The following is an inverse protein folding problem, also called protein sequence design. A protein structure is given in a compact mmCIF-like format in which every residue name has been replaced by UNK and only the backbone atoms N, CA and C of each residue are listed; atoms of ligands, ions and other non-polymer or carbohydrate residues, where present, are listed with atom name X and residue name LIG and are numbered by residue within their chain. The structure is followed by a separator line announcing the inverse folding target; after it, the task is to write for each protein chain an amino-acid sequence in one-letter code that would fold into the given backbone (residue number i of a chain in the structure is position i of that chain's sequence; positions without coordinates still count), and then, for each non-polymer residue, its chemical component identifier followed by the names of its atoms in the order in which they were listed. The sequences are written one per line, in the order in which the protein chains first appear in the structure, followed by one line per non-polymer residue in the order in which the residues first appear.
data_IF_581057242925
#
_entry.id   IF_581057242925
#
_cell.length_a   1.000
_cell.length_b   1.000
_cell.length_c   1.000
_cell.angle_alpha   90.00
_cell.angle_beta   90.00
_cell.angle_gamma   90.00
#
_symmetry.space_group_name_H-M   'P 1'
#
loop_
_entity.id
_entity.type
_entity.pdbx_description
1 polymer ?
#
# COMPACT_ATOMS: atom_id res chain seq x y z
N UNK A 1 -2.23 10.42 31.48
CA UNK A 1 -1.11 10.16 30.53
C UNK A 1 -1.36 9.25 29.57
N UNK A 2 -2.16 8.23 29.76
CA UNK A 2 -2.20 6.80 29.08
C UNK A 2 -3.45 7.10 27.71
N UNK A 3 -4.22 8.47 28.29
CA UNK A 3 -5.24 8.59 27.08
C UNK A 3 -4.85 9.09 25.90
N UNK A 4 -3.59 10.40 26.11
CA UNK A 4 -3.32 11.20 25.19
C UNK A 4 -2.24 10.03 24.20
N UNK A 5 -1.17 9.04 25.33
CA UNK A 5 -0.31 8.24 23.84
C UNK A 5 -1.29 7.59 23.10
N UNK A 6 -2.45 6.51 23.56
CA UNK A 6 -3.21 6.22 22.95
C UNK A 6 -3.99 7.11 21.45
N UNK A 7 -4.45 8.14 22.47
CA UNK A 7 -4.68 9.19 21.25
C UNK A 7 -3.81 9.55 20.12
N UNK A 8 -2.77 9.86 20.20
CA UNK A 8 -1.41 10.06 19.32
C UNK A 8 -1.25 8.62 18.66
N UNK A 9 -0.97 7.51 18.87
CA UNK A 9 -1.24 6.20 18.25
C UNK A 9 -2.04 6.11 17.37
N UNK A 10 -3.47 6.26 17.61
CA UNK A 10 -4.66 5.96 16.84
C UNK A 10 -4.35 7.35 16.00
N UNK A 11 -3.76 8.55 16.33
CA UNK A 11 -3.97 9.50 15.00
C UNK A 11 -3.23 9.44 14.18
N UNK A 12 -1.83 8.51 14.73
CA UNK A 12 -0.43 8.16 13.72
C UNK A 12 -1.12 6.97 12.29
N UNK A 13 -1.63 6.35 13.36
CA UNK A 13 -2.09 4.62 12.81
C UNK A 13 -3.73 5.40 11.30
N UNK A 14 -4.18 6.48 11.52
CA UNK A 14 -5.36 6.71 11.24
C UNK A 14 -4.75 7.61 10.01
N UNK A 15 -3.51 8.45 10.34
CA UNK A 15 -2.95 8.96 9.41
C UNK A 15 -2.82 8.39 8.14
N UNK A 16 -2.01 7.05 8.22
CA UNK A 16 -1.05 6.89 7.05
C UNK A 16 -2.16 5.53 6.11
N UNK A 17 -2.45 4.58 7.22
CA UNK A 17 -3.54 3.67 6.91
C UNK A 17 -5.11 3.85 6.19
N UNK A 18 -5.54 3.18 5.41
CA UNK A 18 -6.96 3.53 5.00
C UNK A 18 -7.95 2.96 5.77
N UNK A 19 -9.26 4.21 6.04
CA UNK A 19 -9.95 4.12 7.26
C UNK A 19 -10.88 2.94 6.74
N UNK A 20 -11.46 2.56 5.69
CA UNK A 20 -12.15 1.52 4.75
C UNK A 20 -11.60 0.73 3.77
N UNK A 21 -11.40 -0.34 3.73
CA UNK A 21 -11.21 -1.38 2.86
C UNK A 21 -12.05 -2.34 2.25
N UNK A 22 -12.25 -2.29 0.89
CA UNK A 22 -13.02 -3.02 0.54
C UNK A 22 -12.31 -4.32 -0.39
N UNK A 23 -12.56 -4.89 -0.49
CA UNK A 23 -12.28 -6.45 -1.51
C UNK A 23 -13.68 -7.00 -1.89
N UNK A 24 -13.13 -7.28 -3.63
CA UNK A 24 -14.00 -7.80 -4.49
C UNK A 24 -13.43 -9.27 -4.83
N UNK A 25 -14.40 -9.94 -5.07
CA UNK A 25 -13.91 -11.51 -4.99
C UNK A 25 -14.40 -11.53 -6.23
N UNK A 26 -13.72 -12.52 -7.32
CA UNK A 26 -13.53 -13.07 -8.62
C UNK A 26 -14.39 -12.51 -9.74
N UNK A 27 -14.11 -11.18 -9.33
CA UNK A 27 -14.65 -10.10 -10.30
C UNK A 27 -13.56 -9.02 -10.80
N UNK A 28 -14.16 -7.91 -11.49
CA UNK A 28 -12.87 -6.40 -11.69
C UNK A 28 -13.95 -5.59 -12.13
N UNK A 29 -14.32 -4.13 -10.98
CA UNK A 29 -14.96 -3.56 -11.27
C UNK A 29 -14.46 -2.21 -12.85
N UNK A 30 -15.19 -1.82 -12.95
CA UNK A 30 -14.92 -1.40 -14.07
C UNK A 30 -14.21 -0.10 -13.85
N UNK A 31 -13.78 0.96 -14.59
CA UNK A 31 -13.31 2.23 -14.12
C UNK A 31 -14.34 3.02 -14.65
N UNK A 32 -15.49 3.08 -15.25
CA UNK A 32 -16.69 3.80 -14.65
C UNK A 32 -17.06 3.53 -13.71
N UNK A 33 -17.18 2.37 -12.70
CA UNK A 33 -17.64 2.27 -11.73
C UNK A 33 -16.98 2.81 -11.00
N UNK A 34 -16.06 2.79 -10.46
CA UNK A 34 -14.63 3.12 -9.65
C UNK A 34 -15.15 5.16 -9.74
N UNK A 35 -14.99 5.25 -10.82
CA UNK A 35 -15.38 6.77 -11.59
C UNK A 35 -16.69 7.15 -10.70
N UNK A 36 -17.92 6.50 -10.78
CA UNK A 36 -19.17 6.76 -10.03
C UNK A 36 -19.07 6.81 -8.84
N UNK A 37 -18.58 5.77 -8.17
CA UNK A 37 -17.95 5.97 -6.82
C UNK A 37 -17.19 7.04 -5.90
N UNK A 38 -16.22 7.44 -6.65
CA UNK A 38 -15.46 8.75 -6.65
C UNK A 38 -16.57 9.98 -6.58
N UNK A 39 -17.45 10.20 -7.96
CA UNK A 39 -17.92 11.04 -7.27
C UNK A 39 -19.30 11.27 -6.56
N UNK A 40 -19.89 9.98 -6.25
CA UNK A 40 -21.30 9.72 -5.33
C UNK A 40 -20.19 10.01 -3.92
N UNK A 41 -18.52 9.53 -3.67
CA UNK A 41 -18.29 9.81 -2.29
C UNK A 41 -17.26 11.14 -2.96
N UNK A 42 -17.27 12.30 -3.40
CA UNK A 42 -16.95 13.41 -3.34
C UNK A 42 -15.48 13.81 -2.34
N UNK A 43 -16.14 13.25 -1.42
CA UNK A 43 -15.37 14.07 0.05
C UNK A 43 -14.45 12.99 0.52
N UNK A 44 -14.28 11.72 -0.21
CA UNK A 44 -13.56 10.48 0.02
C UNK A 44 -12.44 10.62 -0.77
N UNK A 45 -11.30 10.66 0.06
CA UNK A 45 -10.04 9.83 -1.42
C UNK A 45 -10.31 8.38 -1.27
N UNK A 46 -10.37 8.09 -2.53
CA UNK A 46 -10.76 6.66 -3.09
C UNK A 46 -9.31 6.14 -4.09
N UNK A 47 -8.78 5.25 -3.43
CA UNK A 47 -7.90 4.70 -4.80
C UNK A 47 -7.72 2.81 -4.72
N UNK A 48 -7.31 2.88 -5.57
CA UNK A 48 -7.20 1.55 -5.84
C UNK A 48 -5.84 0.60 -6.19
N UNK A 49 -5.63 0.37 -5.14
CA UNK A 49 -3.91 -0.63 -4.26
C UNK A 49 -3.54 -1.66 -4.45
N UNK A 50 -2.92 -1.80 -4.51
CA UNK A 50 -2.52 -3.70 -4.61
C UNK A 50 -1.60 -3.91 -3.24
N UNK A 51 -2.28 -5.20 -2.18
CA UNK A 51 -0.99 -4.70 -1.12
C UNK A 51 -1.02 -6.10 -1.16
N UNK A 52 0.36 -6.49 -0.72
CA UNK A 52 1.28 -7.99 -0.87
C UNK A 52 2.56 -7.98 0.61
N UNK A 53 2.74 -8.87 0.60
CA UNK A 53 3.77 -9.38 0.83
C UNK A 53 5.37 -9.99 0.57
N UNK A 54 6.30 -9.62 0.81
CA UNK A 54 7.05 -10.14 0.05
C UNK A 54 8.62 -10.51 1.28
N UNK A 55 9.54 -10.53 0.54
CA UNK A 55 10.82 -10.09 1.11
C UNK A 55 12.39 -9.36 0.41
N UNK A 56 12.23 -8.67 1.04
CA UNK A 56 13.64 -8.12 0.55
C UNK A 56 14.77 -7.97 1.28
N UNK A 57 15.74 -8.43 -0.04
CA UNK A 57 17.36 -9.01 -0.42
C UNK A 57 18.16 -7.80 -0.58
N UNK A 58 19.02 -7.12 0.54
CA UNK A 58 20.27 -6.39 0.55
C UNK A 58 21.75 -7.66 0.39
N UNK A 59 22.74 -6.98 0.33
CA UNK A 59 24.04 -7.73 0.49
C UNK A 59 24.08 -8.52 1.92
N UNK A 60 23.57 -8.04 3.00
CA UNK A 60 24.00 -8.51 3.91
C UNK A 60 22.67 -8.43 5.21
N UNK A 61 21.66 -8.38 4.22
CA UNK A 61 19.87 -8.21 5.26
C UNK A 61 19.12 -8.59 4.41
N UNK A 62 17.98 -9.62 5.27
CA UNK A 62 16.78 -10.19 4.78
C UNK A 62 15.76 -9.72 5.69
N UNK A 63 14.59 -9.16 5.07
CA UNK A 63 13.74 -8.87 5.69
C UNK A 63 12.14 -8.73 4.92
N UNK A 64 10.81 -9.76 5.77
CA UNK A 64 9.81 -9.43 5.46
C UNK A 64 9.09 -8.23 5.42
N UNK A 65 8.77 -7.65 4.31
CA UNK A 65 7.92 -6.16 4.09
C UNK A 65 6.48 -6.15 3.67
N UNK A 66 5.92 -4.85 3.60
CA UNK A 66 4.46 -4.94 3.11
C UNK A 66 4.67 -4.20 1.65
N UNK A 67 3.94 -4.91 0.44
CA UNK A 67 4.31 -3.89 -0.56
C UNK A 67 2.91 -3.17 -0.80
N UNK A 68 2.99 -1.99 -1.38
CA UNK A 68 2.27 -1.03 -1.87
C UNK A 68 2.14 -0.97 -2.76
N UNK A 69 1.23 -1.36 -3.95
CA UNK A 69 1.54 -1.28 -5.55
C UNK A 69 0.22 -0.29 -5.91
N UNK A 70 0.89 0.85 -6.01
CA UNK A 70 -0.34 2.33 -6.43
C UNK A 70 -0.40 2.97 -8.01
N UNK A 71 -1.29 3.86 -7.78
CA UNK A 71 -1.22 3.80 -9.58
C UNK A 71 -0.35 5.64 -9.04
N UNK A 72 0.87 5.86 -10.07
CA UNK A 72 1.09 7.31 -10.08
C UNK A 72 0.30 8.54 -10.09
N UNK A 73 -0.36 8.43 -10.73
CA UNK A 73 -0.81 9.56 -11.01
C UNK A 73 -2.15 9.84 -10.63
N UNK A 74 -2.84 9.04 -9.52
CA UNK A 74 -3.66 9.15 -8.96
C UNK A 74 -2.91 10.55 -7.51
N UNK A 75 -4.00 11.85 -7.51
CA UNK A 75 -3.46 12.76 -6.96
C UNK A 75 -3.33 12.74 -5.34
N UNK A 76 -3.90 11.60 -4.79
CA UNK A 76 -4.09 11.38 -3.32
C UNK A 76 -3.03 10.97 -2.47
N UNK A 77 -2.25 9.75 -4.25
CA UNK A 77 -0.80 9.14 -3.92
C UNK A 77 0.57 10.22 -3.80
N UNK A 78 0.74 10.79 -5.01
CA UNK A 78 1.06 11.81 -5.18
C UNK A 78 1.02 12.71 -4.11
N UNK A 79 0.51 13.21 -3.62
CA UNK A 79 -0.05 14.14 -2.53
C UNK A 79 0.86 13.36 -0.95
N UNK A 80 0.05 12.25 -0.98
CA UNK A 80 0.66 11.66 0.44
C UNK A 80 2.32 11.42 0.75
N UNK A 81 2.61 11.05 -0.33
CA UNK A 81 4.36 10.12 -0.12
C UNK A 81 5.10 12.09 -0.83
N UNK A 82 4.63 12.71 -1.71
CA UNK A 82 5.55 14.04 -1.47
C UNK A 82 5.86 14.96 -0.22
N UNK A 83 4.95 14.87 0.76
CA UNK A 83 4.88 15.04 2.02
C UNK A 83 5.88 14.98 2.70
N UNK A 84 6.24 13.07 2.91
CA UNK A 84 7.04 12.75 3.49
C UNK A 84 8.43 12.23 2.93
N UNK A 85 8.10 12.59 1.42
CA UNK A 85 10.12 12.58 1.07
C UNK A 85 10.99 13.28 1.98
N UNK A 86 11.96 12.12 2.05
CA UNK A 86 13.03 13.39 2.66
C UNK A 86 14.07 13.10 2.16
N UNK A 87 14.19 12.13 0.93
CA UNK A 87 15.69 12.27 -0.13
C UNK A 87 15.12 11.36 -1.22
N UNK A 88 15.60 11.54 -2.28
CA UNK A 88 15.10 11.10 -3.85
C UNK A 88 13.63 12.51 -4.61
N UNK A 89 13.19 11.80 -5.40
CA UNK A 89 12.08 12.80 -5.66
C UNK A 89 10.96 11.75 -6.00
N UNK A 90 9.80 12.29 -6.21
CA UNK A 90 8.60 11.50 -7.02
C UNK A 90 8.31 11.32 -8.09
N UNK A 91 9.08 11.95 -8.89
CA UNK A 91 9.15 12.29 -10.62
C UNK A 91 10.00 11.05 -11.04
N UNK A 92 11.11 10.61 -9.85
CA UNK A 92 11.98 9.59 -10.19
C UNK A 92 11.18 7.91 -10.25
N UNK A 93 10.35 7.94 -9.39
CA UNK A 93 9.35 6.84 -9.25
C UNK A 93 8.47 6.87 -10.49
N UNK A 94 9.35 5.67 -10.77
CA UNK A 94 8.80 4.90 -12.17
C UNK A 94 8.81 3.19 -12.66
N UNK A 95 8.88 3.20 -13.87
CA UNK A 95 8.69 1.53 -13.58
C UNK A 95 9.82 0.86 -13.17
N UNK A 96 9.85 -0.11 -12.42
CA UNK A 96 10.87 -0.42 -12.03
C UNK A 96 11.42 0.27 -10.96
N UNK A 97 11.19 1.09 -9.99
CA UNK A 97 11.46 1.70 -9.37
C UNK A 97 10.90 1.76 -7.85
N UNK A 98 11.45 2.18 -6.79
CA UNK A 98 10.21 1.98 -5.29
C UNK A 98 11.06 3.01 -4.88
N UNK A 99 9.92 3.30 -3.40
CA UNK A 99 9.81 4.48 -2.78
C UNK A 99 9.80 3.65 -1.55
N UNK A 100 10.86 3.46 -0.21
CA UNK A 100 11.33 2.96 1.12
C UNK A 100 10.79 3.76 1.85
N UNK A 101 10.23 2.99 3.03
CA UNK A 101 10.27 3.60 4.50
C UNK A 101 11.89 4.14 4.66
N UNK A 102 12.10 4.84 5.41
CA UNK A 102 13.60 5.59 6.28
C UNK A 102 14.17 4.36 6.97
N UNK A 103 13.00 3.87 7.91
CA UNK A 103 14.08 2.97 8.93
C UNK A 103 14.09 1.62 8.19
N UNK A 104 13.38 0.94 7.13
CA UNK A 104 13.91 -0.01 6.20
C UNK A 104 15.36 0.60 5.09
N UNK A 105 15.18 1.36 4.45
CA UNK A 105 16.58 1.86 3.65
C UNK A 105 17.60 1.68 4.44
N UNK A 106 17.72 2.51 5.59
CA UNK A 106 18.78 2.39 6.76
C UNK A 106 19.43 0.81 7.07
N UNK A 107 18.01 -0.18 7.70
CA UNK A 107 18.41 -1.57 7.31
C UNK A 107 18.97 -2.46 6.26
N UNK A 108 18.30 -1.91 5.22
CA UNK A 108 18.99 -2.62 3.72
C UNK A 108 20.57 -1.88 3.39
N UNK A 109 20.73 -0.89 4.04
CA UNK A 109 22.23 -0.23 3.71
C UNK A 109 21.91 0.23 2.28
N UNK A 110 20.38 0.86 1.51
CA UNK A 110 20.52 1.37 0.45
C UNK A 110 19.71 3.20 0.50
N UNK A 111 20.81 3.60 -0.29
CA UNK A 111 20.23 4.81 -1.00
C UNK A 111 19.34 5.00 -2.15
N UNK A 112 18.51 6.26 -2.24
CA UNK A 112 18.79 7.16 -3.34
C UNK A 112 19.76 6.56 -4.71
N UNK A 113 18.79 5.80 -5.67
CA UNK A 113 19.27 5.32 -7.06
C UNK A 113 20.28 3.56 -6.69
N UNK A 114 20.09 3.17 -5.68
CA UNK A 114 20.82 2.02 -5.03
C UNK A 114 19.36 0.96 -5.43
N UNK A 115 20.18 -0.48 -5.46
CA UNK A 115 19.19 -1.36 -6.56
C UNK A 115 19.56 -2.91 -5.20
N UNK A 116 18.35 -3.24 -5.54
CA UNK A 116 18.05 -4.47 -4.64
C UNK A 116 16.72 -5.11 -4.76
N UNK A 117 16.93 -6.75 -4.37
CA UNK A 117 15.70 -7.33 -4.91
C UNK A 117 14.72 -7.71 -4.32
N UNK A 118 13.85 -7.85 -4.42
CA UNK A 118 12.07 -8.04 -3.89
C UNK A 118 12.15 -9.49 -4.43
N UNK A 119 11.52 -10.20 -3.62
CA UNK A 119 11.43 -11.73 -3.82
C UNK A 119 9.35 -12.05 -3.35
N UNK A 120 8.38 -12.14 -4.49
CA UNK A 120 7.25 -11.88 -3.74
C UNK A 120 6.91 -13.84 -3.50
N UNK A 121 5.96 -13.63 -3.17
CA UNK A 121 5.08 -15.30 -2.67
C UNK A 121 4.52 -16.43 -3.71
N UNK A 122 4.66 -15.34 -5.11
CA UNK A 122 4.50 -16.01 -5.98
C UNK A 122 5.57 -16.79 -6.99
N UNK A 123 5.24 -17.84 -7.69
CA UNK A 123 6.22 -18.55 -8.35
C UNK A 123 6.29 -18.87 -9.53
N UNK A 124 7.38 -19.32 -10.15
CA UNK A 124 7.37 -19.51 -11.30
C UNK A 124 7.88 -20.92 -11.99
N UNK A 125 7.08 -21.73 -12.27
CA UNK A 125 7.20 -22.88 -12.94
C UNK A 125 8.82 -23.00 -13.93
N UNK A 126 9.70 -23.94 -13.58
CA UNK A 126 10.61 -24.61 -14.43
C UNK A 126 10.73 -25.89 -14.49
N UNK A 127 11.75 -26.15 -15.65
CA UNK A 127 11.72 -27.31 -15.76
C UNK A 127 12.47 -27.97 -14.51
N UNK A 128 12.98 -27.20 -13.79
CA UNK A 128 13.80 -27.53 -12.63
C UNK A 128 12.70 -27.45 -10.92
N UNK A 129 11.77 -27.13 -11.20
CA UNK A 129 10.74 -26.76 -10.29
C UNK A 129 10.46 -25.70 -10.26
N UNK A 130 9.21 -25.19 -9.04
CA UNK A 130 8.98 -24.12 -8.65
C UNK A 130 9.92 -22.91 -7.64
N UNK A 131 10.24 -21.53 -9.15
CA UNK A 131 10.78 -20.70 -8.12
C UNK A 131 10.35 -19.60 -7.66
N UNK A 132 10.33 -19.09 -6.80
CA UNK A 132 9.83 -17.67 -6.50
C UNK A 132 9.81 -16.57 -7.28
N UNK A 133 9.41 -15.90 -7.79
CA UNK A 133 9.39 -14.77 -8.58
C UNK A 133 10.31 -13.85 -7.66
N UNK A 134 11.15 -13.44 -8.24
CA UNK A 134 12.22 -11.88 -7.76
C UNK A 134 12.57 -11.21 -8.71
N UNK A 135 12.34 -9.62 -8.42
CA UNK A 135 12.83 -8.61 -9.56
C UNK A 135 13.73 -7.83 -8.71
N UNK A 136 14.37 -6.68 -9.60
CA UNK A 136 15.37 -5.92 -9.19
C UNK A 136 14.52 -4.38 -9.08
N UNK A 137 14.95 -3.98 -8.23
CA UNK A 137 14.28 -2.55 -8.05
C UNK A 137 14.99 -1.40 -7.85
N UNK A 138 14.73 -0.36 -8.29
CA UNK A 138 15.70 1.05 -7.92
C UNK A 138 15.39 1.81 -7.11
N UNK A 139 15.57 2.06 -6.11
CA UNK A 139 15.25 3.38 -5.28
C UNK A 139 15.43 4.53 -5.56
N UNK A 140 13.79 5.03 -5.93
CA UNK A 140 13.51 6.28 -6.23
C UNK A 140 13.66 7.69 -5.26
N UNK A 141 13.49 7.44 -4.47
CA UNK A 141 12.98 8.05 -2.78
C UNK A 141 13.02 7.25 -1.41
N UNK A 142 12.91 7.77 -0.62
CA UNK A 142 13.16 7.83 0.81
C UNK A 142 11.74 8.53 1.49
N UNK A 143 11.43 8.07 2.50
CA UNK A 143 9.88 8.66 2.93
C UNK A 143 10.62 8.68 4.48
N UNK A 144 9.88 9.46 5.12
CA UNK A 144 9.59 10.11 7.06
C UNK A 144 8.30 9.92 7.38
N UNK A 145 7.39 8.67 7.47
CA UNK A 145 5.88 9.29 8.19
C UNK A 145 6.48 9.83 9.33
N UNK A 146 7.62 9.20 9.97
CA UNK A 146 7.37 9.80 11.69
C UNK A 146 6.41 8.85 12.50
N UNK A 147 6.83 7.38 11.99
CA UNK A 147 5.81 6.29 12.46
C UNK A 147 6.72 5.24 12.41
N UNK A 148 7.26 4.65 13.19
CA UNK A 148 8.57 3.64 12.59
C UNK A 148 8.41 2.50 12.30
N UNK A 149 7.25 1.65 13.23
CA UNK A 149 6.65 0.69 12.56
C UNK A 149 6.10 -0.18 10.98
N UNK A 150 5.61 1.49 9.94
CA UNK A 150 5.91 1.65 9.17
C UNK A 150 6.74 2.18 8.22
N UNK A 151 7.97 2.76 8.42
CA UNK A 151 8.85 3.18 7.61
C UNK A 151 9.90 2.04 7.92
N UNK A 152 9.58 1.37 8.96
CA UNK A 152 10.43 0.02 8.81
C UNK A 152 10.30 -1.26 7.62
N UNK A 153 8.62 -0.98 7.41
CA UNK A 153 7.98 -2.39 6.60
C UNK A 153 7.63 -2.02 5.13
N UNK A 154 7.34 -0.67 4.86
CA UNK A 154 7.05 -0.28 4.14
C UNK A 154 7.91 -0.23 2.51
N UNK A 155 6.88 -0.93 1.37
CA UNK A 155 7.55 -0.40 0.12
C UNK A 155 6.34 0.00 -0.93
N UNK A 156 6.36 0.96 -1.06
CA UNK A 156 5.71 1.80 -2.66
C UNK A 156 6.13 1.18 -3.54
N UNK A 157 5.48 1.06 -4.66
CA UNK A 157 6.04 0.43 -5.70
C UNK A 157 4.99 0.82 -6.93
N UNK A 158 5.11 0.59 -8.18
CA UNK A 158 3.77 1.08 -9.32
C UNK A 158 2.80 -0.05 -9.21
N UNK A 159 1.95 0.14 -9.61
CA UNK A 159 0.61 -0.89 -9.53
C UNK A 159 1.23 -2.05 -10.54
N UNK A 160 1.65 -1.47 -11.59
CA UNK A 160 1.96 -2.53 -13.03
C UNK A 160 3.03 -3.32 -12.34
N UNK A 161 4.14 -2.72 -11.99
CA UNK A 161 5.06 -3.86 -10.89
C UNK A 161 4.66 -4.68 -10.08
N UNK A 162 3.75 -4.18 -9.04
CA UNK A 162 3.26 -4.97 -7.97
C UNK A 162 2.55 -6.26 -8.57
N UNK A 163 1.38 -5.82 -9.30
CA UNK A 163 0.89 -7.13 -10.59
C UNK A 163 1.41 -7.93 -10.59
N UNK A 164 2.66 -7.29 -11.90
CA UNK A 164 3.53 -8.62 -12.67
C UNK A 164 4.13 -9.15 -11.14
N UNK A 165 4.83 -8.48 -10.20
CA UNK A 165 5.87 -9.53 -9.30
C UNK A 165 4.82 -10.49 -8.99
N UNK A 166 3.64 -10.47 -8.30
CA UNK A 166 3.08 -10.86 -7.56
C UNK A 166 1.54 -11.92 -8.31
N UNK A 167 2.39 -12.10 -9.69
CA UNK A 167 1.17 -12.60 -10.54
C UNK A 167 0.21 -12.70 -10.72
N UNK A 168 -0.80 -11.37 -10.31
CA UNK A 168 -2.15 -10.77 -9.89
C UNK A 168 -2.19 -9.53 -11.16
N UNK A 169 -3.54 -9.27 -11.28
CA UNK A 169 -4.12 -9.01 -11.94
C UNK A 169 -5.26 -7.44 -11.37
N UNK A 170 -6.07 -6.98 -12.16
CA UNK A 170 -6.86 -5.44 -11.49
C UNK A 170 -8.10 -6.01 -10.66
N UNK A 171 -8.40 -7.61 -10.86
CA UNK A 171 -9.64 -7.67 -10.02
C UNK A 171 -8.81 -8.57 -8.26
N UNK A 172 -7.56 -8.47 -8.45
CA UNK A 172 -6.98 -8.20 -7.10
C UNK A 172 -5.89 -7.23 -6.52
N UNK A 173 -6.96 -5.78 -6.92
CA UNK A 173 -6.83 -4.66 -6.01
C UNK A 173 -7.75 -4.47 -5.08
N UNK A 174 -7.31 -3.71 -3.88
CA UNK A 174 -8.25 -3.33 -2.62
C UNK A 174 -8.69 -2.05 -3.43
N UNK A 175 -10.01 -1.81 -3.04
CA UNK A 175 -10.21 -0.50 -2.80
C UNK A 175 -10.23 0.17 -1.70
N UNK A 176 -9.28 1.37 -1.33
CA UNK A 176 -8.87 2.22 0.13
C UNK A 176 -9.43 3.17 -0.11
N UNK A 177 -10.27 3.82 0.88
CA UNK A 177 -11.11 4.74 1.08
C UNK A 177 -10.44 5.24 2.91
N UNK A 178 -10.13 6.79 2.21
CA UNK A 178 -9.81 7.95 3.27
C UNK A 178 -10.85 8.78 3.64
N UNK A 179 -11.49 9.07 4.56
CA UNK A 179 -12.13 9.55 5.33
C UNK A 179 -11.74 11.31 5.86
N UNK A 180 -12.15 11.93 5.60
CA UNK A 180 -12.15 12.90 6.68
C UNK A 180 -12.11 13.00 8.26
N UNK A 181 -13.24 12.33 9.05
CA UNK A 181 -12.88 11.89 9.86
C UNK A 181 -13.00 10.78 9.81
N UNK A 182 -11.71 9.81 10.44
CA UNK A 182 -12.03 8.39 10.43
C UNK A 182 -12.39 7.50 11.53
N UNK A 183 -13.13 8.20 12.41
CA UNK A 183 -14.18 7.54 13.38
C UNK A 183 -15.21 7.54 12.85
N UNK A 184 -15.43 7.49 11.89
CA UNK A 184 -16.85 7.36 11.39
C UNK A 184 -17.20 6.38 10.30
N UNK A 185 -15.47 5.32 10.39
CA UNK A 185 -15.78 4.31 9.36
C UNK A 185 -17.17 3.34 9.07
N UNK A 186 -16.57 2.80 10.51
CA UNK A 186 -18.16 1.87 11.50
C UNK A 186 -19.38 2.38 10.52
N UNK A 187 -20.11 3.65 10.87
CA UNK A 187 -21.25 4.41 10.30
C UNK A 187 -21.46 4.20 8.70
N UNK A 188 -20.03 4.47 7.91
CA UNK A 188 -20.57 4.00 6.42
C UNK A 188 -20.11 2.36 6.13
N UNK A 189 -20.03 2.04 6.74
CA UNK A 189 -19.40 0.09 6.38
C UNK A 189 -20.39 -0.47 5.72
N UNK A 190 -22.20 0.06 6.20
CA UNK A 190 -23.16 -0.84 6.22
C UNK A 190 -23.53 -0.40 4.88
N UNK A 191 -23.50 1.27 4.43
CA UNK A 191 -23.90 1.71 3.48
C UNK A 191 -23.25 1.16 2.26
N UNK A 192 -21.87 1.41 2.24
CA UNK A 192 -20.73 0.89 1.26
C UNK A 192 -21.25 -1.08 1.30
N UNK A 193 -21.57 -1.62 1.98
CA UNK A 193 -21.15 -3.20 1.61
C UNK A 193 -23.08 -3.30 0.75
N UNK A 194 -23.62 -1.96 0.70
CA UNK A 194 -24.23 -2.59 0.61
C UNK A 194 -25.17 -2.19 -1.06
N UNK A 195 -23.80 -1.50 -1.92
CA UNK A 195 -23.83 -1.43 -3.02
C UNK A 195 -23.66 -2.21 -4.08
N UNK A 196 -22.72 -3.09 -3.51
CA UNK A 196 -22.51 -4.24 -4.45
C UNK A 196 -22.57 -5.32 -3.62
N UNK A 197 -23.34 -6.52 -3.93
CA UNK A 197 -23.44 -7.86 -3.20
C UNK A 197 -21.66 -8.33 -3.27
N UNK A 198 -21.01 -8.29 -4.19
CA UNK A 198 -19.24 -8.40 -4.46
C UNK A 198 -18.67 -7.65 -3.59
N UNK A 199 -18.98 -6.76 -2.64
CA UNK A 199 -18.34 -5.93 -1.44
C UNK A 199 -18.05 -6.76 -0.78
N UNK A 200 -16.66 -7.12 0.20
CA UNK A 200 -16.27 -7.23 1.22
C UNK A 200 -15.61 -6.21 2.17
N UNK A 201 -16.45 -5.56 3.08
CA UNK A 201 -16.29 -4.18 3.48
C UNK A 201 -15.71 -4.20 4.89
N UNK A 202 -14.03 -3.72 4.86
CA UNK A 202 -13.84 -3.51 6.36
C UNK A 202 -13.14 -2.75 6.37
N UNK A 203 -13.60 -2.12 7.85
CA UNK A 203 -12.96 -0.75 8.79
C UNK A 203 -11.65 -0.71 9.10
N UNK A 204 -11.22 0.04 9.66
CA UNK A 204 -10.12 -0.11 10.14
C UNK A 204 -9.69 -0.34 11.82
N UNK A 205 -11.16 -0.69 12.29
CA UNK A 205 -11.54 -1.05 13.92
C UNK A 205 -11.76 -2.66 13.73
N UNK A 206 -12.37 -3.22 12.27
CA UNK A 206 -12.37 -4.88 12.45
C UNK A 206 -10.76 -5.16 12.12
N UNK A 207 -9.80 -4.55 11.85
CA UNK A 207 -8.77 -5.02 11.10
C UNK A 207 -7.51 -5.08 13.08
N UNK A 208 -7.83 -3.92 13.78
CA UNK A 208 -7.85 -3.83 14.63
C UNK A 208 -8.30 -4.71 16.27
N UNK A 209 -9.16 -5.08 15.90
CA UNK A 209 -10.14 -5.68 17.30
C UNK A 209 -9.56 -6.07 18.48
N UNK A 210 -7.88 -6.36 18.39
CA UNK A 210 -6.90 -6.38 19.25
C UNK A 210 -6.56 -5.86 20.18
N UNK A 211 -6.75 -4.16 19.89
CA UNK A 211 -6.23 -3.11 20.27
C UNK A 211 -7.56 -2.53 21.20
#
# INVERSE_FOLDING_TARGET
VMNGFRSELTNKILGINPHIMIQIYESELSDTYISNLKEKYSDFKINRTFNGEAVVISKEFTKGVLIKGINKNEKNNHDFLNKYIIDGNYNNFTEGSVILGNELAISLGVKVNDKFNIISSSFIGTPLGNLPRQETFTVAAIINSGFYEFDQNIVFMRQKDSLFLFDKNKKDLTIEIYLNDPLKADSYKSEIQNLDDRFFVYTWTDLNKSF
#
